data_IF_188215978041
#
_entry.id   IF_188215978041
#
_cell.length_a   1.000
_cell.length_b   1.000
_cell.length_c   1.000
_cell.angle_alpha   90.00
_cell.angle_beta   90.00
_cell.angle_gamma   90.00
#
_symmetry.space_group_name_H-M   'P 1'
#
loop_
_entity.id
_entity.type
_entity.pdbx_description
1 polymer ?
#
# COMPACT_ATOMS: atom_id res chain seq x y z
N UNK A 1 9.02 -24.08 2.82
CA UNK A 1 7.95 -23.64 4.24
C UNK A 1 6.71 -23.78 3.33
N UNK A 2 5.61 -24.14 4.43
CA UNK A 2 4.16 -24.25 4.05
C UNK A 2 3.99 -22.97 3.71
N UNK A 3 2.69 -22.87 2.72
CA UNK A 3 2.17 -21.19 2.25
C UNK A 3 1.53 -20.97 3.35
N UNK A 4 0.95 -21.52 3.95
CA UNK A 4 0.03 -21.14 5.58
C UNK A 4 1.16 -19.86 6.09
N UNK A 5 2.49 -20.16 6.61
CA UNK A 5 3.07 -19.65 6.98
C UNK A 5 3.25 -17.77 6.54
N UNK A 6 3.27 -17.72 5.82
CA UNK A 6 3.30 -16.79 4.57
C UNK A 6 2.35 -15.76 5.02
N UNK A 7 0.78 -16.50 4.54
CA UNK A 7 -0.71 -15.49 5.03
C UNK A 7 -0.49 -15.28 6.60
N UNK A 8 -0.14 -16.17 7.07
CA UNK A 8 -0.19 -15.14 8.57
C UNK A 8 1.07 -14.71 9.09
N UNK A 9 2.17 -14.54 8.32
CA UNK A 9 3.01 -13.36 8.33
C UNK A 9 2.68 -12.39 7.88
N UNK A 10 1.41 -12.41 6.85
CA UNK A 10 0.98 -10.99 6.17
C UNK A 10 -0.36 -10.76 7.08
N UNK A 11 -1.24 -11.47 7.80
CA UNK A 11 -1.89 -11.20 8.16
C UNK A 11 -1.41 -10.07 10.07
N UNK A 12 -0.14 -10.82 9.94
CA UNK A 12 0.54 -9.99 11.26
C UNK A 12 0.97 -8.75 10.47
N UNK A 13 1.53 -8.51 9.60
CA UNK A 13 2.14 -7.30 8.97
C UNK A 13 0.73 -6.46 8.67
N UNK A 14 -0.50 -6.96 8.55
CA UNK A 14 -1.35 -5.84 8.05
C UNK A 14 -1.85 -5.67 9.78
N UNK A 15 -2.08 -5.95 10.95
CA UNK A 15 -2.60 -5.86 12.04
C UNK A 15 -1.34 -4.86 12.62
N UNK A 16 -0.47 -5.27 12.39
CA UNK A 16 0.93 -3.86 12.92
C UNK A 16 0.96 -2.56 12.22
N UNK A 17 0.36 -2.88 10.82
CA UNK A 17 -0.05 -1.59 10.35
C UNK A 17 -0.95 -0.64 11.06
N UNK A 18 -2.28 -1.61 11.01
CA UNK A 18 -3.40 -0.59 12.03
C UNK A 18 -2.97 -0.34 13.16
N UNK A 19 -2.72 -1.41 13.89
CA UNK A 19 -1.57 -0.60 15.76
C UNK A 19 -0.93 0.38 15.52
N UNK A 20 -0.25 1.07 14.43
CA UNK A 20 0.61 2.34 13.97
C UNK A 20 -0.43 3.26 13.72
N UNK A 21 -1.80 3.60 13.56
CA UNK A 21 -2.77 4.30 13.86
C UNK A 21 -2.99 4.70 15.30
N UNK A 22 -2.69 4.19 16.23
CA UNK A 22 -2.81 4.42 17.83
C UNK A 22 -1.78 4.78 17.73
N UNK A 23 -0.69 4.87 17.73
CA UNK A 23 0.88 5.40 18.08
C UNK A 23 0.80 7.19 17.61
N UNK A 24 1.96 7.29 18.56
CA UNK A 24 2.17 8.82 18.11
C UNK A 24 2.67 9.19 16.50
N UNK A 25 2.82 10.08 16.11
CA UNK A 25 3.17 10.14 14.48
C UNK A 25 4.56 9.83 14.25
N UNK A 26 5.71 9.98 15.18
CA UNK A 26 7.01 9.56 14.93
C UNK A 26 7.19 7.53 15.12
N UNK A 27 6.17 6.88 15.83
CA UNK A 27 6.23 5.91 16.70
C UNK A 27 5.46 5.14 15.29
N UNK A 28 4.38 5.67 15.01
CA UNK A 28 3.66 4.95 13.64
C UNK A 28 4.19 4.87 12.13
N UNK A 29 5.38 5.74 12.18
CA UNK A 29 6.12 5.26 10.85
C UNK A 29 6.86 3.65 11.61
N UNK A 30 7.44 3.94 12.35
CA UNK A 30 8.22 2.10 13.01
C UNK A 30 7.03 0.73 12.22
N UNK A 31 5.75 1.23 12.72
CA UNK A 31 4.79 0.30 12.70
C UNK A 31 4.55 -0.19 11.17
N UNK A 32 4.20 0.93 10.43
CA UNK A 32 4.16 0.96 9.12
C UNK A 32 5.41 -0.24 8.35
N UNK A 33 6.29 0.50 8.88
CA UNK A 33 7.41 0.13 7.70
C UNK A 33 7.93 -1.82 8.36
N UNK A 34 7.70 -2.10 9.63
CA UNK A 34 7.75 -3.36 10.02
C UNK A 34 6.72 -4.20 9.79
N UNK A 35 5.26 -3.24 9.30
CA UNK A 35 4.31 -4.19 8.87
C UNK A 35 4.08 -4.74 7.60
N UNK A 36 4.69 -3.08 6.64
CA UNK A 36 4.95 -3.28 5.39
C UNK A 36 5.97 -4.68 4.89
N UNK A 37 7.13 -4.46 5.47
CA UNK A 37 8.23 -5.49 5.49
C UNK A 37 7.26 -6.96 5.51
N UNK A 38 6.47 -7.40 6.22
CA UNK A 38 5.92 -8.65 6.75
C UNK A 38 4.52 -8.73 5.38
N UNK A 39 4.20 -7.69 5.09
CA UNK A 39 3.14 -7.58 3.40
C UNK A 39 3.82 -7.63 2.34
N UNK A 40 5.15 -7.28 2.47
CA UNK A 40 6.50 -7.25 1.08
C UNK A 40 7.13 -8.90 1.09
N UNK A 41 7.48 -9.86 2.03
CA UNK A 41 7.71 -10.91 2.57
C UNK A 41 6.97 -12.16 1.59
N UNK A 42 5.05 -11.68 2.37
CA UNK A 42 3.79 -12.59 1.89
C UNK A 42 4.05 -12.16 -0.09
N UNK A 43 3.98 -10.90 -0.35
CA UNK A 43 4.04 -10.48 -1.68
C UNK A 43 5.25 -11.13 -2.25
N UNK A 44 6.20 -11.37 -2.08
CA UNK A 44 7.49 -12.00 -2.38
C UNK A 44 7.43 -13.32 -2.52
N UNK A 45 6.46 -14.10 -1.64
CA UNK A 45 6.41 -15.57 -1.48
C UNK A 45 5.79 -15.80 -2.66
N UNK A 46 4.67 -15.25 -2.34
CA UNK A 46 3.21 -15.41 -3.96
C UNK A 46 3.61 -14.91 -5.20
N UNK A 47 4.96 -14.26 -5.47
CA UNK A 47 4.77 -13.76 -6.76
C UNK A 47 3.94 -12.28 -7.10
N UNK A 48 3.16 -11.91 -6.15
CA UNK A 48 2.67 -10.67 -6.30
C UNK A 48 3.08 -9.67 -7.01
N UNK A 49 3.29 -8.90 -7.92
CA UNK A 49 4.22 -8.30 -8.66
C UNK A 49 3.94 -6.76 -8.12
N UNK A 50 2.89 -6.70 -8.52
CA UNK A 50 2.51 -5.43 -7.99
C UNK A 50 1.96 -4.72 -6.75
N UNK A 51 1.94 -5.86 -5.21
CA UNK A 51 1.70 -5.75 -4.43
C UNK A 51 3.64 -5.75 -4.02
N UNK A 52 4.25 -6.41 -4.46
CA UNK A 52 5.53 -6.28 -4.19
C UNK A 52 6.12 -4.76 -4.24
N UNK A 53 5.04 -4.37 -5.42
CA UNK A 53 5.66 -2.48 -5.39
C UNK A 53 5.18 -1.68 -4.66
N UNK A 54 3.92 -2.36 -4.45
CA UNK A 54 2.63 -1.03 -3.52
C UNK A 54 3.72 -1.46 -2.48
N UNK A 55 4.29 -2.71 -1.66
CA UNK A 55 5.04 -2.35 -0.33
C UNK A 55 6.29 -1.66 -0.32
N UNK A 56 7.31 -1.78 -1.54
CA UNK A 56 8.69 -1.25 -1.55
C UNK A 56 8.47 0.21 -1.51
N UNK A 57 7.44 0.93 -2.40
CA UNK A 57 7.13 2.27 -2.09
C UNK A 57 6.41 2.86 -1.45
N UNK A 58 5.68 2.16 -0.76
CA UNK A 58 5.20 2.50 0.68
C UNK A 58 6.37 2.85 1.81
N UNK A 59 7.41 1.57 1.89
CA UNK A 59 8.27 1.83 2.68
C UNK A 59 9.63 2.83 2.36
N UNK A 60 9.48 3.08 0.92
CA UNK A 60 10.21 4.31 0.62
C UNK A 60 9.70 5.47 1.01
N UNK A 61 8.76 5.67 1.31
CA UNK A 61 7.86 6.80 1.26
C UNK A 61 7.97 6.91 3.29
N UNK A 62 7.73 6.21 3.92
CA UNK A 62 8.03 5.98 5.14
C UNK A 62 9.10 5.74 5.63
N UNK A 63 10.43 5.16 5.08
CA UNK A 63 11.29 5.13 5.50
C UNK A 63 12.10 6.60 5.56
N UNK A 64 11.64 7.08 4.27
CA UNK A 64 11.97 8.91 4.17
C UNK A 64 11.45 9.70 5.37
N UNK A 65 10.23 9.13 5.91
CA UNK A 65 9.79 9.90 6.87
C UNK A 65 10.75 10.13 8.21
N UNK A 66 11.29 8.32 8.56
CA UNK A 66 12.05 7.68 9.56
C UNK A 66 13.15 8.45 9.70
N UNK A 67 14.14 9.18 7.86
CA UNK A 67 14.89 9.25 7.80
C UNK A 67 15.52 11.08 8.40
N UNK A 68 14.07 11.54 8.53
CA UNK A 68 14.09 12.97 8.40
C UNK A 68 14.21 13.93 6.90
N UNK A 69 14.01 13.00 6.11
CA UNK A 69 13.78 13.48 4.54
C UNK A 69 12.28 14.42 4.42
N UNK A 70 12.51 15.93 4.05
CA UNK A 70 11.40 16.78 3.63
C UNK A 70 10.49 16.15 2.93
N UNK A 71 8.84 16.95 3.37
CA UNK A 71 8.07 16.01 2.50
C UNK A 71 7.85 16.59 1.20
N UNK A 72 8.58 17.43 0.40
CA UNK A 72 8.66 17.39 -0.84
C UNK A 72 9.62 15.90 -1.68
N UNK A 73 10.32 15.19 -0.85
CA UNK A 73 11.10 14.03 -1.42
C UNK A 73 10.49 12.86 -0.51
N UNK A 74 9.91 12.87 0.39
CA UNK A 74 9.17 11.73 0.97
C UNK A 74 7.80 11.82 0.08
N UNK A 75 7.09 12.11 -1.01
CA UNK A 75 6.04 12.52 -1.91
C UNK A 75 6.35 11.90 -3.21
N UNK A 76 7.70 12.94 -3.64
CA UNK A 76 8.19 12.66 -4.99
C UNK A 76 8.67 11.06 -5.28
N UNK A 77 9.78 10.11 -3.86
CA UNK A 77 10.27 8.81 -4.19
C UNK A 77 8.78 8.08 -4.77
N UNK A 78 7.78 8.02 -4.17
CA UNK A 78 6.61 7.32 -4.64
C UNK A 78 5.80 7.45 -6.04
N UNK A 79 5.67 8.64 -5.94
CA UNK A 79 5.87 9.07 -7.40
C UNK A 79 6.53 8.58 -8.20
N UNK A 80 7.64 8.71 -8.57
CA UNK A 80 8.59 8.46 -9.13
C UNK A 80 8.53 6.47 -9.60
N UNK A 81 8.44 5.80 -8.35
CA UNK A 81 8.79 4.46 -8.41
C UNK A 81 7.48 4.34 -8.88
N UNK A 82 5.83 4.61 -8.38
CA UNK A 82 4.43 4.45 -8.97
C UNK A 82 5.17 4.83 -10.88
N UNK A 83 5.58 6.06 -11.38
CA UNK A 83 5.73 6.06 -12.81
C UNK A 83 6.40 5.28 -13.27
N UNK A 84 8.03 4.39 -12.67
CA UNK A 84 8.24 2.97 -13.02
C UNK A 84 7.62 1.83 -12.81
N UNK A 85 6.68 1.63 -12.27
CA UNK A 85 5.97 0.64 -12.12
C UNK A 85 4.56 1.12 -13.23
N UNK A 86 4.49 2.17 -13.85
CA UNK A 86 3.64 2.16 -14.80
C UNK A 86 4.21 1.96 -16.18
N UNK A 87 5.24 2.29 -16.56
CA UNK A 87 6.25 1.92 -17.69
C UNK A 87 6.86 0.84 -17.41
N UNK A 88 6.97 -0.33 -16.37
CA UNK A 88 6.89 -1.79 -16.87
C UNK A 88 5.61 -2.26 -17.18
N UNK A 89 4.50 -1.32 -16.58
CA UNK A 89 3.32 -2.28 -17.07
C UNK A 89 3.13 -2.22 -18.16
N UNK A 90 3.49 -1.19 -19.33
CA UNK A 90 3.22 -1.00 -20.45
C UNK A 90 4.43 -1.31 -20.86
N UNK A 91 5.57 -1.29 -20.85
CA UNK A 91 6.32 -2.35 -21.59
C UNK A 91 5.86 -3.65 -21.82
N UNK A 92 5.40 -4.16 -20.65
CA UNK A 92 5.43 -5.66 -20.54
C UNK A 92 4.02 -6.18 -21.18
N UNK A 93 3.38 -4.92 -21.74
CA UNK A 93 2.12 -5.49 -22.33
C UNK A 93 0.61 -5.99 -21.61
N UNK A 94 1.23 -5.46 -20.24
CA UNK A 94 0.27 -6.34 -18.92
C UNK A 94 -0.50 -5.09 -18.20
N UNK A 95 -0.42 -3.91 -19.12
CA UNK A 95 -1.60 -2.53 -18.54
C UNK A 95 -3.15 -2.86 -19.01
N UNK A 96 -3.74 -2.97 -17.73
CA UNK A 96 -5.12 -3.42 -17.60
C UNK A 96 -5.99 -1.67 -17.09
N UNK A 97 -6.97 -1.52 -17.64
CA UNK A 97 -7.19 -0.64 -16.72
C UNK A 97 -7.51 -0.89 -14.99
N UNK A 98 -7.83 -2.13 -14.32
CA UNK A 98 -8.15 -1.98 -12.89
C UNK A 98 -7.08 -1.88 -12.86
N UNK A 99 -5.05 -2.47 -13.33
CA UNK A 99 -3.83 -2.23 -13.41
C UNK A 99 -3.45 -0.93 -13.20
N UNK A 100 -3.63 -0.04 -13.59
CA UNK A 100 -3.67 1.65 -13.58
C UNK A 100 -4.75 1.81 -12.61
N UNK A 101 -5.72 1.84 -12.66
CA UNK A 101 -6.79 1.91 -11.36
C UNK A 101 -5.52 1.68 -9.78
N UNK A 102 -4.88 0.44 -9.62
CA UNK A 102 -4.51 0.46 -8.45
C UNK A 102 -2.75 1.18 -8.74
N UNK A 103 -2.02 1.83 -9.71
CA UNK A 103 -0.91 2.23 -9.80
C UNK A 103 -1.22 4.06 -9.22
N UNK A 104 -2.60 3.98 -9.96
CA UNK A 104 -2.75 5.81 -9.57
C UNK A 104 -3.40 5.95 -7.46
N UNK A 105 -4.02 4.11 -7.85
CA UNK A 105 -3.77 4.36 -5.79
C UNK A 105 -2.80 4.52 -5.11
N UNK A 106 -1.78 3.67 -5.34
CA UNK A 106 -0.44 3.65 -4.78
C UNK A 106 0.33 5.43 -4.99
N UNK A 107 0.32 5.76 -6.05
CA UNK A 107 0.62 7.18 -6.35
C UNK A 107 -0.05 8.60 -5.59
N UNK A 108 -1.53 8.22 -5.14
CA UNK A 108 -2.42 9.19 -4.39
C UNK A 108 -1.74 8.59 -3.05
N UNK A 109 -2.28 7.47 -2.13
CA UNK A 109 -1.85 6.66 -0.93
C UNK A 109 -0.73 7.50 -0.13
N UNK A 110 0.16 7.36 -1.24
CA UNK A 110 1.71 8.11 -1.06
C UNK A 110 1.40 9.63 -0.76
N UNK A 111 1.36 10.35 -1.74
CA UNK A 111 0.68 11.63 -1.89
C UNK A 111 -0.14 12.09 -0.20
N UNK A 112 -1.13 11.74 0.04
CA UNK A 112 -2.08 11.54 1.01
C UNK A 112 -1.05 11.28 2.27
N UNK A 113 -0.02 10.38 2.48
CA UNK A 113 0.55 10.19 3.54
C UNK A 113 1.55 11.08 3.92
N UNK A 114 1.88 12.01 2.28
CA UNK A 114 3.20 13.01 2.60
C UNK A 114 2.44 14.24 3.35
N UNK A 115 1.29 14.66 2.77
CA UNK A 115 0.81 15.33 2.71
C UNK A 115 -0.63 15.68 3.88
N UNK A 116 -0.88 14.69 4.47
CA UNK A 116 -1.69 14.36 5.61
C UNK A 116 -2.84 14.57 4.66
N UNK A 117 -3.52 14.82 3.45
CA UNK A 117 -4.48 14.94 2.95
C UNK A 117 -5.28 13.79 3.06
N UNK A 118 -6.70 13.97 3.49
CA UNK A 118 -7.66 12.76 4.00
C UNK A 118 -8.11 12.34 2.67
N UNK A 119 -8.70 13.68 1.97
CA UNK A 119 -9.27 12.86 0.39
C UNK A 119 -8.25 12.59 -0.31
N UNK A 120 -7.07 12.86 -0.96
CA UNK A 120 -6.18 12.22 -1.25
C UNK A 120 -5.79 10.81 -0.67
N UNK A 121 -5.55 10.43 0.05
CA UNK A 121 -5.62 9.26 1.29
C UNK A 121 -6.67 8.15 0.96
N UNK A 122 -7.74 8.99 1.00
CA UNK A 122 -9.13 8.24 0.92
C UNK A 122 -9.25 7.73 -0.57
N UNK A 123 -8.94 8.69 -1.88
CA UNK A 123 -9.00 8.02 -3.02
C UNK A 123 -7.78 6.65 -3.33
N UNK A 124 -7.01 7.10 -2.58
CA UNK A 124 -5.81 6.22 -3.08
C UNK A 124 -6.40 4.84 -2.66
N UNK A 125 -6.45 4.63 -1.38
CA UNK A 125 -6.77 3.40 -0.40
C UNK A 125 -7.99 3.21 -1.11
N UNK A 126 -8.81 3.44 -1.76
CA UNK A 126 -10.16 2.80 -2.05
C UNK A 126 -9.59 2.35 -3.76
N UNK A 127 -8.66 2.64 -4.52
CA UNK A 127 -8.36 2.64 -5.31
C UNK A 127 -7.12 1.27 -5.37
N UNK A 128 -6.64 0.93 -4.56
CA UNK A 128 -6.00 -0.22 -4.01
C UNK A 128 -7.11 -1.10 -4.00
N UNK A 129 -8.31 -0.91 -2.76
CA UNK A 129 -8.82 -1.80 -2.43
C UNK A 129 -9.82 -2.21 -3.32
N UNK A 130 -10.17 -1.46 -4.38
CA UNK A 130 -10.49 -1.79 -5.79
C UNK A 130 -10.07 -3.01 -6.63
N UNK A 131 -8.81 -2.22 -7.14
CA UNK A 131 -7.63 -3.53 -7.83
C UNK A 131 -7.48 -4.53 -6.80
N UNK A 132 -7.41 -4.79 -5.71
CA UNK A 132 -7.08 -5.82 -5.00
C UNK A 132 -8.34 -6.83 -4.65
N UNK A 133 -9.55 -6.36 -4.92
CA UNK A 133 -10.78 -7.13 -5.36
C UNK A 133 -11.23 -7.78 -6.17
N UNK A 134 -10.67 -6.70 -7.50
CA UNK A 134 -10.11 -7.64 -8.83
C UNK A 134 -9.29 -8.51 -8.74
N UNK A 135 -8.46 -8.63 -8.21
CA UNK A 135 -7.60 -10.24 -8.06
C UNK A 135 -7.94 -10.71 -7.39
N UNK A 136 -8.65 -10.85 -6.65
CA UNK A 136 -9.60 -12.04 -5.35
C UNK A 136 -10.97 -12.53 -6.80
N UNK A 137 -10.85 -11.88 -7.35
CA UNK A 137 -12.43 -12.03 -8.49
C UNK A 137 -11.50 -12.77 -9.44
N UNK A 138 -10.58 -12.38 -10.22
CA UNK A 138 -9.90 -13.51 -10.81
C UNK A 138 -8.84 -14.66 -10.09
N UNK A 139 -9.45 -14.93 -8.69
CA UNK A 139 -9.01 -16.21 -7.98
C UNK A 139 -7.42 -16.12 -7.73
N UNK A 140 -6.97 -14.99 -7.58
CA UNK A 140 -5.75 -14.75 -6.73
C UNK A 140 -5.96 -14.08 -5.14
N UNK A 141 -7.33 -15.23 -4.55
CA UNK A 141 -7.28 -14.54 -3.10
C UNK A 141 -6.62 -14.46 -1.77
N UNK A 142 -5.35 -14.47 -2.25
CA UNK A 142 -4.51 -13.91 -1.43
C UNK A 142 -4.19 -12.12 -1.17
N UNK A 143 -4.49 -12.06 -2.49
CA UNK A 143 -5.38 -10.09 -2.93
C UNK A 143 -6.11 -9.42 -1.93
N UNK A 144 -6.97 -10.36 -0.74
CA UNK A 144 -7.82 -10.40 0.22
C UNK A 144 -6.79 -9.33 1.28
N UNK A 145 -5.76 -9.68 1.84
CA UNK A 145 -5.19 -9.64 2.86
C UNK A 145 -4.92 -7.35 2.53
N UNK A 146 -4.27 -7.35 0.90
CA UNK A 146 -4.93 -5.79 1.01
C UNK A 146 -6.03 -5.11 0.41
N UNK A 147 -6.84 -6.38 0.29
CA UNK A 147 -8.22 -5.64 0.14
C UNK A 147 -9.01 -4.90 1.29
N UNK A 148 -8.51 -5.81 2.50
CA UNK A 148 -9.43 -6.14 3.66
C UNK A 148 -8.78 -4.76 4.19
N UNK A 149 -7.43 -4.58 4.23
CA UNK A 149 -6.95 -3.56 4.77
C UNK A 149 -6.63 -2.48 4.38
N UNK A 150 -6.47 -2.11 3.04
CA UNK A 150 -7.69 -1.07 2.20
C UNK A 150 -8.83 -0.47 2.23
N UNK A 151 -9.99 -1.64 2.92
CA UNK A 151 -11.10 -1.20 2.83
C UNK A 151 -11.15 -0.41 4.32
N UNK A 152 -9.95 -0.60 5.33
CA UNK A 152 -10.20 -0.16 6.80
C UNK A 152 -9.82 0.78 6.90
N UNK A 153 -8.72 1.26 6.30
CA UNK A 153 -7.94 2.66 5.44
C UNK A 153 -9.48 3.59 4.82
N UNK A 154 -9.82 3.04 3.76
CA UNK A 154 -11.11 3.58 3.43
C UNK A 154 -12.29 4.08 4.22
N UNK A 155 -12.69 3.37 4.86
CA UNK A 155 -13.64 3.56 5.80
C UNK A 155 -13.23 4.74 6.95
N UNK A 156 -12.19 3.66 7.64
CA UNK A 156 -11.55 5.27 8.32
C UNK A 156 -11.47 6.55 8.15
N UNK A 157 -11.02 6.95 6.97
CA UNK A 157 -10.50 8.25 6.40
C UNK A 157 -12.37 8.48 6.21
N UNK A 158 -12.71 7.96 5.42
CA UNK A 158 -14.22 8.30 5.49
C UNK A 158 -15.22 9.13 6.62
N UNK A 159 -15.06 8.03 7.44
CA UNK A 159 -15.89 8.67 8.65
C UNK A 159 -14.92 9.86 9.11
N UNK A 160 -13.78 10.13 9.08
CA UNK A 160 -12.70 11.56 9.60
C UNK A 160 -13.33 13.04 8.51
N UNK A 161 -13.94 12.64 7.27
CA UNK A 161 -13.94 13.27 6.45
C UNK A 161 -15.79 13.80 6.95
N UNK A 162 -16.70 12.95 7.15
CA UNK A 162 -18.12 13.53 7.47
C UNK A 162 -18.05 13.57 8.82
N UNK A 163 -17.16 13.07 9.80
CA UNK A 163 -17.90 13.74 11.09
C UNK A 163 -16.47 14.42 12.30
#
# INVERSE_FOLDING_TARGET
MKPIFFIFLGIIGALIILLGFKQPPTAAQIYYVAGASLLLTTAVYFKLTYYIALELILLAGHGAILLGIGPVLQASLPIMLSLQLLVYYLLSGELRIFRLIGITGIALLSIGFSYADPWIFFFGSLSIAVFAMYNVYQGRHIALLWAILNLVFTFGTAFKIIF
#
